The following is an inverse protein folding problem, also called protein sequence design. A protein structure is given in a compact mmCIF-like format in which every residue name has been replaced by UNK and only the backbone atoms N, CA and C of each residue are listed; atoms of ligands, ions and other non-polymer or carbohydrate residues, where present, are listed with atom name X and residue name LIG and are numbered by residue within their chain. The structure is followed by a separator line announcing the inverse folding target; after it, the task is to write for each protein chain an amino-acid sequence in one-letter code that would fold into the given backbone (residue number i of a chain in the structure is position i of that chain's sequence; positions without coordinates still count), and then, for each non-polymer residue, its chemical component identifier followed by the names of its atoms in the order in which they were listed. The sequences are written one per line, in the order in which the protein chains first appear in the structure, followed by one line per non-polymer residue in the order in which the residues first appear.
data_IF_486444010410
#
_entry.id   IF_486444010410
#
_cell.length_a   1.000
_cell.length_b   1.000
_cell.length_c   1.000
_cell.angle_alpha   90.00
_cell.angle_beta   90.00
_cell.angle_gamma   90.00
#
_symmetry.space_group_name_H-M   'P 1'
#
loop_
_entity.id
_entity.type
_entity.pdbx_description
1 polymer ?
#
# COMPACT_ATOMS: atom_id res chain seq x y z
N UNK A 1 -29.27 -9.28 -23.46
CA UNK A 1 -28.61 -8.17 -22.24
C UNK A 1 -27.99 -7.38 -23.03
N UNK A 2 -27.89 -6.00 -22.92
CA UNK A 2 -27.11 -5.09 -23.36
C UNK A 2 -25.32 -4.80 -22.52
N UNK A 3 -24.82 -4.87 -22.90
CA UNK A 3 -23.33 -4.74 -22.52
C UNK A 3 -23.14 -3.62 -22.58
N UNK A 4 -23.60 -2.52 -21.89
CA UNK A 4 -23.44 -0.94 -22.38
C UNK A 4 -21.91 -0.51 -21.33
N UNK A 5 -20.91 -1.04 -21.92
CA UNK A 5 -19.80 -0.48 -21.52
C UNK A 5 -19.85 1.32 -21.45
N UNK A 6 -21.03 2.30 -20.88
CA UNK A 6 -21.15 3.28 -20.65
C UNK A 6 -20.67 3.68 -19.62
N UNK A 7 -19.18 5.35 -19.56
CA UNK A 7 -18.50 5.71 -18.63
C UNK A 7 -19.86 6.20 -17.91
N UNK A 8 -19.79 5.59 -16.47
CA UNK A 8 -20.84 6.52 -15.24
C UNK A 8 -20.43 7.35 -14.58
N UNK A 9 -18.95 6.90 -14.08
CA UNK A 9 -18.64 8.14 -13.41
C UNK A 9 -16.99 8.50 -13.91
N UNK A 10 -16.71 9.54 -13.36
CA UNK A 10 -15.11 9.89 -13.52
C UNK A 10 -14.36 10.81 -12.73
N UNK A 11 -13.65 10.17 -12.24
CA UNK A 11 -13.05 10.60 -11.04
C UNK A 11 -11.36 11.36 -10.90
N UNK A 12 -11.12 12.56 -10.99
CA UNK A 12 -9.65 12.99 -11.16
C UNK A 12 -9.35 13.12 -9.91
N UNK A 13 -7.99 12.03 -10.20
CA UNK A 13 -6.73 11.66 -8.91
C UNK A 13 -5.71 12.26 -8.95
N UNK A 14 -5.61 13.29 -8.70
CA UNK A 14 -4.64 14.71 -8.35
C UNK A 14 -3.13 13.20 -7.47
N UNK A 15 -2.07 13.03 -7.80
CA UNK A 15 -0.97 12.68 -6.73
C UNK A 15 0.31 12.98 -7.39
N UNK A 16 0.82 13.73 -6.20
CA UNK A 16 2.39 14.47 -6.45
C UNK A 16 3.09 12.82 -6.20
N UNK A 17 4.18 13.01 -7.41
CA UNK A 17 4.71 11.67 -7.71
C UNK A 17 6.21 11.92 -8.24
N UNK A 18 7.25 11.76 -7.44
CA UNK A 18 8.73 12.37 -7.50
C UNK A 18 9.01 13.57 -7.89
N UNK A 19 8.18 14.54 -6.73
CA UNK A 19 8.52 15.89 -7.20
C UNK A 19 7.18 16.48 -8.32
N UNK A 20 6.64 15.58 -9.31
CA UNK A 20 5.73 15.78 -10.04
C UNK A 20 4.05 15.86 -10.08
N UNK A 21 3.72 16.58 -10.60
CA UNK A 21 2.26 16.42 -9.96
C UNK A 21 1.44 16.04 -11.22
N UNK A 22 0.72 15.14 -10.94
CA UNK A 22 0.27 13.97 -11.86
C UNK A 22 -1.38 13.80 -11.77
N UNK A 23 -2.25 13.86 -12.91
CA UNK A 23 -3.66 13.76 -12.59
C UNK A 23 -3.94 12.32 -13.23
N UNK A 24 -4.24 11.76 -12.93
CA UNK A 24 -5.27 10.70 -13.31
C UNK A 24 -6.76 10.40 -13.29
N UNK A 25 -7.20 10.05 -14.81
CA UNK A 25 -8.89 9.89 -14.37
C UNK A 25 -9.08 7.94 -14.47
N UNK A 26 -9.86 7.95 -13.23
CA UNK A 26 -10.29 6.76 -12.48
C UNK A 26 -11.74 7.13 -13.38
N UNK A 27 -11.84 6.22 -14.51
CA UNK A 27 -13.85 6.07 -15.45
C UNK A 27 -13.85 4.56 -14.86
N UNK A 28 -15.35 4.66 -13.98
CA UNK A 28 -16.10 3.68 -13.97
C UNK A 28 -16.58 3.28 -15.15
N UNK A 29 -16.86 2.17 -15.23
CA UNK A 29 -17.68 2.42 -15.98
C UNK A 29 -19.54 0.85 -16.24
N UNK A 30 -20.03 0.80 -16.44
CA UNK A 30 -21.41 0.28 -16.09
C UNK A 30 -20.87 -1.13 -16.96
N UNK A 31 -21.62 -2.46 -17.04
CA UNK A 31 -21.48 -3.37 -17.12
C UNK A 31 -20.85 -4.21 -16.47
N UNK A 32 -20.64 -6.09 -17.37
CA UNK A 32 -19.92 -6.67 -17.16
C UNK A 32 -18.10 -6.40 -16.76
N UNK A 33 -17.54 -7.17 -15.99
CA UNK A 33 -16.27 -6.54 -16.72
C UNK A 33 -15.31 -7.23 -17.10
N UNK A 34 -14.29 -6.92 -18.38
CA UNK A 34 -13.78 -6.96 -19.31
C UNK A 34 -13.03 -8.63 -18.91
N UNK A 35 -13.24 -9.82 -19.25
CA UNK A 35 -12.35 -10.86 -19.39
C UNK A 35 -11.18 -10.75 -19.82
N UNK A 36 -9.78 -10.83 -18.60
CA UNK A 36 -8.12 -10.85 -18.86
C UNK A 36 -8.05 -12.03 -19.89
N UNK A 37 -7.03 -11.41 -20.94
CA UNK A 37 -6.31 -12.83 -21.48
C UNK A 37 -5.26 -13.05 -21.12
N UNK A 38 -4.43 -13.82 -21.56
CA UNK A 38 -3.15 -14.24 -21.46
C UNK A 38 -2.47 -13.45 -23.12
N UNK A 39 -1.20 -13.72 -23.08
CA UNK A 39 -0.58 -13.45 -24.39
C UNK A 39 -1.11 -14.37 -25.69
N UNK A 40 -1.58 -15.78 -25.29
CA UNK A 40 -2.26 -16.81 -26.47
C UNK A 40 -3.71 -16.81 -26.50
N UNK A 41 -4.36 -15.90 -25.83
CA UNK A 41 -5.96 -15.69 -26.20
C UNK A 41 -6.45 -16.79 -25.34
N UNK A 42 -6.11 -17.16 -24.07
CA UNK A 42 -6.51 -17.76 -23.21
C UNK A 42 -6.69 -17.45 -22.10
N UNK A 43 -8.13 -17.26 -21.18
CA UNK A 43 -8.85 -16.81 -20.28
C UNK A 43 -7.58 -16.80 -19.03
N UNK A 44 -7.08 -15.42 -18.49
CA UNK A 44 -6.34 -15.69 -17.65
C UNK A 44 -6.99 -15.96 -15.90
N UNK A 45 -7.64 -16.25 -15.52
CA UNK A 45 -8.36 -16.14 -14.43
C UNK A 45 -9.83 -17.29 -14.76
N UNK A 46 -9.71 -18.64 -15.19
CA UNK A 46 -10.88 -19.72 -14.96
C UNK A 46 -11.37 -19.85 -13.91
N UNK A 47 -12.84 -19.85 -13.76
CA UNK A 47 -13.63 -20.04 -12.03
C UNK A 47 -13.56 -21.57 -12.43
N UNK A 48 -13.53 -22.19 -11.50
CA UNK A 48 -14.09 -23.70 -10.82
C UNK A 48 -15.63 -23.74 -11.16
N UNK A 49 -16.44 -24.84 -10.36
CA UNK A 49 -17.67 -25.32 -10.51
C UNK A 49 -18.20 -25.44 -9.16
N UNK A 50 -18.92 -24.54 -8.49
CA UNK A 50 -18.72 -25.29 -6.49
C UNK A 50 -18.80 -23.95 -6.05
N UNK A 51 -19.45 -24.17 -4.39
CA UNK A 51 -19.35 -22.63 -3.49
C UNK A 51 -18.43 -23.28 -2.76
N UNK A 52 -17.63 -22.44 -2.41
CA UNK A 52 -16.28 -22.47 -1.86
C UNK A 52 -16.29 -21.05 -0.56
N UNK A 53 -16.31 -21.37 0.90
CA UNK A 53 -16.34 -20.50 1.70
C UNK A 53 -14.64 -19.92 1.64
N UNK A 54 -14.53 -18.71 1.74
CA UNK A 54 -13.20 -17.93 2.27
C UNK A 54 -13.53 -17.24 3.40
N UNK A 55 -12.43 -17.18 4.28
CA UNK A 55 -11.73 -16.21 5.21
C UNK A 55 -10.38 -14.93 4.74
N UNK A 56 -10.20 -14.02 4.97
CA UNK A 56 -9.51 -13.53 4.19
C UNK A 56 -8.68 -12.82 5.20
N UNK A 57 -7.60 -13.11 6.01
CA UNK A 57 -6.71 -12.98 6.83
C UNK A 57 -5.92 -11.59 6.27
N UNK A 58 -5.03 -10.84 7.16
CA UNK A 58 -4.12 -9.83 6.52
C UNK A 58 -3.01 -10.82 5.79
N UNK A 59 -1.97 -12.07 5.91
CA UNK A 59 -1.21 -12.55 5.13
C UNK A 59 -2.12 -13.68 4.64
N UNK A 60 -2.92 -14.40 4.76
CA UNK A 60 -3.25 -15.70 4.33
C UNK A 60 -4.75 -16.16 4.49
N UNK A 61 -5.05 -16.39 3.26
CA UNK A 61 -6.68 -16.83 3.04
C UNK A 61 -6.72 -18.04 3.44
N UNK A 62 -7.76 -18.65 4.47
CA UNK A 62 -8.03 -19.86 5.19
C UNK A 62 -9.83 -19.88 3.82
N UNK A 63 -9.89 -21.33 3.31
CA UNK A 63 -11.19 -21.38 2.68
C UNK A 63 -11.50 -22.70 2.76
N UNK A 64 -12.62 -23.08 2.30
CA UNK A 64 -13.23 -24.42 2.64
C UNK A 64 -13.92 -24.85 1.45
N UNK A 65 -14.21 -25.92 1.05
CA UNK A 65 -15.08 -26.64 -0.32
C UNK A 65 -15.71 -27.89 0.23
N UNK A 66 -16.27 -28.42 -0.21
CA UNK A 66 -17.36 -29.99 -0.03
C UNK A 66 -15.92 -30.88 -0.05
N UNK A 67 -15.07 -30.73 -0.56
CA UNK A 67 -13.91 -31.64 -1.21
C UNK A 67 -12.33 -31.16 -0.37
N UNK A 68 -12.16 -30.14 0.30
CA UNK A 68 -11.35 -29.50 0.38
C UNK A 68 -11.34 -28.26 1.61
N UNK A 69 -10.04 -28.47 2.43
CA UNK A 69 -9.99 -26.96 3.18
C UNK A 69 -8.27 -26.70 2.90
N UNK A 70 -8.36 -25.47 3.28
CA UNK A 70 -6.68 -25.08 2.77
C UNK A 70 -6.33 -23.56 3.78
N UNK A 71 -5.71 -23.21 3.85
CA UNK A 71 -4.68 -22.18 4.32
C UNK A 71 -3.52 -21.90 3.34
N UNK A 72 -3.53 -20.54 2.21
CA UNK A 72 -2.64 -20.27 1.75
C UNK A 72 -2.08 -18.60 1.71
N UNK A 73 -0.69 -18.13 1.80
CA UNK A 73 -0.38 -17.06 1.62
C UNK A 73 -1.11 -16.29 0.38
N UNK A 74 -1.42 -15.10 0.91
CA UNK A 74 -1.97 -14.05 -0.14
C UNK A 74 -0.99 -13.54 -1.22
N UNK A 75 0.31 -13.32 -0.21
CA UNK A 75 1.66 -12.80 -0.88
C UNK A 75 3.07 -13.64 -0.48
N UNK A 76 3.65 -14.37 -1.12
CA UNK A 76 4.78 -14.72 -0.60
C UNK A 76 5.50 -13.91 -0.44
N UNK A 77 6.57 -13.79 0.85
CA UNK A 77 7.60 -12.69 0.94
C UNK A 77 9.04 -12.87 0.73
N UNK A 78 8.79 -12.21 -0.52
CA UNK A 78 10.19 -12.45 -1.47
C UNK A 78 11.05 -11.07 -0.83
N UNK A 79 12.43 -11.37 -1.41
CA UNK A 79 13.30 -10.60 -0.72
C UNK A 79 13.43 -9.24 -1.28
N UNK A 80 12.27 -8.70 -2.38
CA UNK A 80 12.38 -7.38 -2.51
C UNK A 80 11.53 -6.93 -1.44
N UNK A 81 10.90 -7.41 -0.55
CA UNK A 81 9.59 -6.87 0.65
C UNK A 81 10.97 -6.47 1.79
N UNK A 82 11.57 -7.58 2.12
CA UNK A 82 12.93 -7.30 2.94
C UNK A 82 14.00 -6.29 3.01
N UNK A 83 13.95 -6.13 1.26
CA UNK A 83 14.46 -4.80 1.40
C UNK A 83 13.93 -3.38 1.45
N UNK A 84 12.69 -3.51 0.66
CA UNK A 84 11.68 -2.30 1.28
C UNK A 84 11.55 -2.32 2.65
N UNK A 85 11.63 -3.08 3.89
CA UNK A 85 11.26 -2.80 5.07
C UNK A 85 12.48 -2.51 5.69
N UNK A 86 13.39 -2.80 5.41
CA UNK A 86 15.31 -2.37 5.72
C UNK A 86 15.13 -0.72 5.49
N UNK A 87 14.80 -1.01 4.12
CA UNK A 87 15.23 0.83 3.70
C UNK A 87 14.25 1.43 4.27
N UNK A 88 12.66 1.25 4.45
CA UNK A 88 12.03 2.08 4.98
C UNK A 88 12.48 1.95 7.06
N UNK A 89 13.08 1.24 7.54
CA UNK A 89 13.40 1.17 8.93
C UNK A 89 14.68 2.14 9.57
N UNK A 90 15.55 2.20 7.87
CA UNK A 90 16.90 2.66 8.22
C UNK A 90 16.27 4.34 7.66
N UNK A 91 15.40 4.59 7.33
CA UNK A 91 14.65 6.68 6.96
C UNK A 91 14.18 6.66 8.56
N UNK A 92 13.41 5.75 8.60
CA UNK A 92 12.29 6.13 10.57
C UNK A 92 13.41 6.67 11.26
N UNK A 93 14.64 6.03 11.25
CA UNK A 93 15.82 5.88 12.07
C UNK A 93 16.83 7.29 12.15
N UNK A 94 16.97 7.34 10.60
CA UNK A 94 17.27 9.34 10.48
C UNK A 94 16.32 10.34 10.65
N UNK A 95 15.14 9.81 10.55
CA UNK A 95 14.07 10.72 10.73
C UNK A 95 13.77 11.25 12.37
N UNK A 96 14.18 9.91 12.83
CA UNK A 96 13.82 10.33 14.58
C UNK A 96 15.06 10.35 15.28
N UNK A 97 16.27 10.66 14.65
CA UNK A 97 17.34 11.33 15.00
C UNK A 97 17.33 12.88 14.63
N UNK A 98 17.39 13.08 13.48
CA UNK A 98 17.05 13.94 13.04
C UNK A 98 16.02 15.29 13.72
N UNK A 99 14.76 14.64 14.23
CA UNK A 99 13.79 15.20 15.40
C UNK A 99 14.36 15.58 16.72
N UNK A 100 14.68 14.20 17.21
CA UNK A 100 15.49 14.41 18.38
C UNK A 100 16.65 15.54 18.48
N UNK A 101 17.58 15.73 17.56
CA UNK A 101 18.50 16.78 17.28
C UNK A 101 17.96 18.40 17.26
N UNK A 102 17.00 18.43 16.40
CA UNK A 102 16.26 19.54 16.49
C UNK A 102 15.25 19.66 17.76
N UNK A 103 14.69 19.07 18.68
CA UNK A 103 13.99 19.34 19.28
C UNK A 103 14.49 18.40 20.84
N UNK A 104 15.42 18.50 21.39
CA UNK A 104 16.18 18.25 22.70
C UNK A 104 15.17 18.44 23.78
N UNK A 105 14.64 19.51 24.08
CA UNK A 105 13.67 19.88 25.05
C UNK A 105 12.58 19.11 25.27
N UNK A 106 11.82 18.27 24.31
CA UNK A 106 11.07 17.18 23.72
C UNK A 106 11.40 16.19 24.56
N UNK A 107 12.42 15.99 24.88
CA UNK A 107 13.20 14.58 25.09
C UNK A 107 13.38 14.16 27.05
N UNK A 108 13.13 13.25 27.57
CA UNK A 108 13.74 12.96 28.69
C UNK A 108 15.09 12.22 28.62
N UNK A 109 16.10 12.60 29.49
CA UNK A 109 17.41 11.76 29.30
C UNK A 109 17.77 10.43 29.60
N UNK A 110 16.43 10.04 29.48
CA UNK A 110 16.75 7.86 28.90
C UNK A 110 15.96 8.10 27.87
N UNK A 111 15.87 8.97 27.14
CA UNK A 111 15.13 9.35 25.81
C UNK A 111 13.79 8.99 25.51
N UNK A 112 13.64 9.15 26.15
CA UNK A 112 11.49 9.08 25.97
C UNK A 112 11.07 10.42 25.48
N UNK A 113 9.91 10.63 24.66
CA UNK A 113 9.33 11.48 24.76
C UNK A 113 8.74 12.27 26.17
N UNK A 114 9.19 13.46 26.57
CA UNK A 114 8.32 14.28 28.04
C UNK A 114 6.88 13.96 27.41
N UNK A 115 6.06 13.83 28.64
CA UNK A 115 4.32 13.89 28.41
C UNK A 115 3.88 15.88 28.41
N UNK A 116 2.56 15.48 27.57
CA UNK A 116 1.86 17.30 27.56
C UNK A 116 1.96 17.43 25.94
N UNK A 117 2.00 18.82 25.67
CA UNK A 117 1.68 19.25 24.33
C UNK A 117 3.33 19.67 23.79
N UNK A 118 3.86 19.52 23.09
CA UNK A 118 4.86 19.53 22.27
C UNK A 118 5.10 20.62 20.82
N UNK A 119 5.56 21.25 20.68
CA UNK A 119 6.16 21.75 19.06
C UNK A 119 6.83 21.25 18.89
N UNK A 120 6.92 20.99 17.67
CA UNK A 120 7.80 19.88 16.59
C UNK A 120 8.39 20.61 15.79
N UNK A 121 9.95 21.11 15.72
CA UNK A 121 10.56 21.78 14.76
C UNK A 121 11.34 20.71 13.46
N UNK A 122 11.20 20.32 12.43
CA UNK A 122 11.25 19.63 11.93
C UNK A 122 12.85 20.58 10.84
N UNK A 123 13.85 19.73 10.60
CA UNK A 123 15.02 20.41 9.69
C UNK A 123 14.77 20.42 8.39
N UNK A 124 15.18 21.15 7.69
CA UNK A 124 14.97 20.94 5.86
C UNK A 124 15.67 19.44 5.83
N UNK A 125 16.49 18.48 6.61
CA UNK A 125 16.96 16.97 6.20
C UNK A 125 15.99 16.45 6.74
N UNK A 126 15.46 16.36 7.88
CA UNK A 126 13.71 15.57 7.71
C UNK A 126 13.05 16.03 6.80
N UNK A 127 12.88 16.69 6.49
CA UNK A 127 11.94 16.89 5.41
C UNK A 127 12.04 16.23 4.40
N UNK A 128 13.63 16.33 3.43
CA UNK A 128 14.04 15.51 2.63
C UNK A 128 13.74 13.84 2.77
N UNK A 129 14.17 13.70 3.96
CA UNK A 129 13.78 12.39 4.51
C UNK A 129 12.72 11.63 4.76
N UNK A 130 11.56 12.51 4.87
CA UNK A 130 10.13 12.31 4.75
C UNK A 130 9.71 11.98 3.69
N UNK A 131 10.23 12.71 2.44
CA UNK A 131 9.79 12.83 1.13
C UNK A 131 10.14 11.45 0.55
N UNK A 132 11.63 11.37 0.86
CA UNK A 132 12.08 9.80 0.40
C UNK A 132 11.57 8.45 1.03
N UNK A 133 10.37 8.63 2.23
CA UNK A 133 9.90 7.07 2.29
C UNK A 133 8.73 7.45 2.27
N UNK A 134 8.00 9.15 1.69
CA UNK A 134 6.56 9.24 1.34
C UNK A 134 6.96 8.22 -0.11
N UNK A 135 7.95 8.46 -1.24
CA UNK A 135 8.30 7.61 -2.28
C UNK A 135 8.74 6.42 -2.45
N UNK A 136 9.18 5.97 -0.90
CA UNK A 136 9.32 4.35 -0.90
C UNK A 136 8.13 3.58 -0.75
N UNK A 137 7.06 4.09 0.30
CA UNK A 137 6.32 3.51 0.35
C UNK A 137 4.97 3.89 -0.41
N UNK A 138 5.01 4.05 -1.93
CA UNK A 138 3.89 4.50 -2.82
C UNK A 138 4.02 3.53 -3.94
#
# INVERSE_FOLDING_TARGET
CIDTYRPCYATLVPRMIRGKYRVYLHLTIEGKAKPKYDRFGNPRHKYGKGMIGADIGTQTVAYTSDTEVGLKNLSERGSSIQTSERKERLLHRAMDRSRRATNPQNYNDDGTVKKGRKTWKYSNHYKKLKTKHSELCR
#
